data_IF_680820364267
#
_entry.id   IF_680820364267
#
_cell.length_a   1.000
_cell.length_b   1.000
_cell.length_c   1.000
_cell.angle_alpha   90.00
_cell.angle_beta   90.00
_cell.angle_gamma   90.00
#
_symmetry.space_group_name_H-M   'P 1'
#
loop_
_entity.id
_entity.type
_entity.pdbx_description
1 polymer ?
#
# COMPACT_ATOMS: atom_id res chain seq x y z
N UNK A 1 6.37 -0.37 17.88
CA UNK A 1 5.62 -1.49 17.20
C UNK A 1 4.00 -1.09 16.93
N UNK A 2 3.99 -1.06 15.79
CA UNK A 2 2.34 -0.19 14.61
C UNK A 2 1.26 -1.34 15.24
N UNK A 3 0.57 -2.15 16.00
CA UNK A 3 -0.28 -3.00 15.75
C UNK A 3 -1.02 -2.74 14.44
N UNK A 4 -0.79 -3.65 13.89
CA UNK A 4 -1.67 -3.63 12.36
C UNK A 4 -2.64 -4.69 12.76
N UNK A 5 -3.86 -4.02 12.59
CA UNK A 5 -5.01 -5.29 12.01
C UNK A 5 -4.67 -6.02 10.83
N UNK A 6 -4.90 -7.00 10.66
CA UNK A 6 -4.59 -7.45 9.09
C UNK A 6 -5.87 -6.89 8.11
N UNK A 7 -4.95 -6.68 6.90
CA UNK A 7 -5.78 -6.31 5.91
C UNK A 7 -6.71 -6.91 5.73
N UNK A 8 -7.91 -6.77 5.83
CA UNK A 8 -9.08 -7.28 5.19
C UNK A 8 -10.17 -7.48 3.73
N UNK A 9 -10.14 -7.88 3.12
CA UNK A 9 -10.19 -7.59 1.16
C UNK A 9 -11.83 -7.89 1.90
N UNK A 10 -12.26 -6.64 1.20
CA UNK A 10 -13.90 -6.50 1.40
C UNK A 10 -14.17 -6.04 0.05
N UNK A 11 -14.99 -6.80 -0.41
CA UNK A 11 -15.97 -6.81 -1.94
C UNK A 11 -16.76 -5.72 -2.27
N UNK A 12 -16.89 -4.79 -2.60
CA UNK A 12 -17.59 -3.77 -3.13
C UNK A 12 -19.08 -4.77 -3.87
N UNK A 13 -20.19 -4.72 -3.14
CA UNK A 13 -21.27 -5.51 -3.99
C UNK A 13 -21.28 -5.31 -5.24
N UNK A 14 -21.47 -3.75 -5.77
CA UNK A 14 -22.01 -3.26 -6.75
C UNK A 14 -20.94 -3.61 -7.78
N UNK A 15 -19.50 -3.53 -8.14
CA UNK A 15 -18.78 -3.21 -8.71
C UNK A 15 -17.58 -4.41 -8.70
N UNK A 16 -17.84 -5.61 -8.55
CA UNK A 16 -16.81 -6.83 -8.52
C UNK A 16 -15.22 -6.18 -7.97
N UNK A 17 -15.46 -5.26 -7.84
CA UNK A 17 -13.96 -4.55 -7.42
C UNK A 17 -13.35 -5.12 -6.03
N UNK A 18 -11.76 -5.42 -6.11
CA UNK A 18 -11.66 -5.64 -4.47
C UNK A 18 -10.54 -4.63 -4.28
N UNK A 19 -10.38 -4.25 -2.74
CA UNK A 19 -9.78 -2.99 -1.86
C UNK A 19 -9.16 -3.83 -0.59
N UNK A 20 -7.77 -3.19 -0.45
CA UNK A 20 -7.18 -3.59 0.52
C UNK A 20 -7.33 -2.75 1.81
N UNK A 21 -8.50 -2.94 2.76
CA UNK A 21 -9.15 -2.21 4.29
C UNK A 21 -7.99 -2.38 5.40
N UNK A 22 -6.93 -1.02 6.25
CA UNK A 22 -6.49 -0.72 6.67
C UNK A 22 -6.91 -0.42 7.99
N UNK A 23 -7.76 -1.28 9.16
CA UNK A 23 -8.59 -0.64 10.17
C UNK A 23 -7.81 -0.31 11.11
N UNK A 24 -7.43 1.12 11.86
CA UNK A 24 -6.61 1.54 12.83
C UNK A 24 -7.38 1.26 14.13
N UNK A 25 -6.77 0.92 14.87
CA UNK A 25 -7.10 1.05 16.35
C UNK A 25 -7.49 2.09 17.05
N UNK A 26 -8.55 2.09 17.86
CA UNK A 26 -9.50 3.13 18.13
C UNK A 26 -8.44 4.54 19.16
N UNK A 27 -7.96 3.81 19.88
CA UNK A 27 -6.61 4.68 20.80
C UNK A 27 -6.26 5.61 19.70
N UNK A 28 -6.34 7.29 20.43
CA UNK A 28 -6.04 8.49 20.46
C UNK A 28 -4.84 8.74 19.52
N UNK A 29 -3.98 8.18 20.15
CA UNK A 29 -2.28 8.68 19.15
C UNK A 29 -2.29 7.55 18.37
N UNK A 30 -3.54 6.17 17.74
CA UNK A 30 -2.99 5.92 16.90
C UNK A 30 -3.86 6.41 15.32
N UNK A 31 -5.13 6.94 15.98
CA UNK A 31 -6.09 8.12 15.40
C UNK A 31 -5.25 8.99 14.87
N UNK A 32 -4.67 9.65 15.63
CA UNK A 32 -3.77 10.78 14.70
C UNK A 32 -2.70 10.56 14.12
N UNK A 33 -2.12 9.41 14.21
CA UNK A 33 -1.36 8.71 13.04
C UNK A 33 -1.84 8.11 12.33
N UNK A 34 -2.63 7.86 11.97
CA UNK A 34 -3.62 7.51 10.67
C UNK A 34 -4.16 8.60 9.86
N UNK A 35 -4.34 9.80 10.74
CA UNK A 35 -4.70 11.20 10.11
C UNK A 35 -3.88 11.97 9.21
N UNK A 36 -2.29 11.59 10.00
CA UNK A 36 -1.12 12.12 9.29
C UNK A 36 -0.98 11.42 8.19
N UNK A 37 -0.69 9.75 8.36
CA UNK A 37 -0.83 8.79 7.22
C UNK A 37 -1.40 8.80 6.10
N UNK A 38 -3.11 9.46 5.98
CA UNK A 38 -4.39 10.01 5.25
C UNK A 38 -3.65 11.05 4.82
N UNK A 39 -3.34 12.08 5.32
CA UNK A 39 -2.58 13.37 4.51
C UNK A 39 -1.65 13.36 3.61
N UNK A 40 0.03 12.49 4.15
CA UNK A 40 0.37 11.99 3.26
C UNK A 40 0.70 11.38 2.27
N UNK A 41 -0.48 10.21 1.99
CA UNK A 41 -1.16 9.84 1.18
C UNK A 41 -1.48 10.21 0.14
N UNK A 42 -2.32 11.25 0.25
CA UNK A 42 -3.01 12.07 -0.38
C UNK A 42 -2.29 12.88 -1.69
N UNK A 43 -1.06 13.85 -0.49
CA UNK A 43 -0.24 14.62 -0.83
C UNK A 43 0.33 13.81 -1.76
N UNK A 44 0.92 12.58 -1.80
CA UNK A 44 1.78 11.66 -2.48
C UNK A 44 1.13 11.21 -4.01
N UNK A 45 -0.27 11.53 -3.55
CA UNK A 45 -1.26 10.52 -4.87
C UNK A 45 -1.35 11.65 -5.96
N UNK A 46 -1.27 13.28 -5.39
CA UNK A 46 -1.68 14.43 -6.22
C UNK A 46 -0.01 15.24 -6.35
N UNK A 47 0.89 14.77 -6.35
CA UNK A 47 1.72 15.43 -6.47
C UNK A 47 1.90 15.58 -7.96
N UNK A 48 2.99 14.59 -9.00
CA UNK A 48 2.73 14.42 -9.88
C UNK A 48 2.87 12.92 -10.68
N UNK A 49 1.40 13.14 -11.22
CA UNK A 49 0.96 11.83 -12.01
C UNK A 49 1.39 11.73 -13.36
N UNK A 50 2.42 12.29 -13.80
CA UNK A 50 3.38 11.79 -14.77
C UNK A 50 4.62 11.93 -14.76
N UNK A 51 5.10 11.93 -13.11
CA UNK A 51 6.18 11.14 -12.68
C UNK A 51 5.92 9.63 -13.31
N UNK A 52 7.69 8.94 -13.81
CA UNK A 52 6.82 7.30 -14.03
C UNK A 52 7.45 6.61 -12.56
N UNK A 53 7.64 7.08 -11.90
CA UNK A 53 8.00 6.35 -10.18
C UNK A 53 6.54 6.23 -9.68
N UNK A 54 5.36 7.41 -9.77
CA UNK A 54 4.39 7.50 -9.40
C UNK A 54 3.01 5.59 -8.98
N UNK A 55 3.15 5.47 -10.40
CA UNK A 55 2.89 3.91 -10.70
C UNK A 55 3.63 3.31 -9.72
N UNK A 56 4.36 2.92 -9.16
CA UNK A 56 5.68 2.37 -8.07
C UNK A 56 5.13 2.77 -6.82
N UNK A 57 4.14 3.57 -6.00
CA UNK A 57 3.62 4.09 -4.75
C UNK A 57 2.25 3.48 -4.63
N UNK A 58 1.99 3.13 -3.61
CA UNK A 58 0.38 2.62 -3.20
C UNK A 58 -0.54 3.73 -3.55
N UNK A 59 -1.42 3.06 -4.07
CA UNK A 59 -2.57 4.29 -4.36
C UNK A 59 -3.99 4.35 -3.07
N UNK A 60 -3.42 5.56 -2.20
CA UNK A 60 -4.97 5.56 -1.57
C UNK A 60 -6.32 5.63 -2.61
N UNK A 61 -7.49 4.73 -2.32
CA UNK A 61 -8.46 4.55 -2.60
C UNK A 61 -9.65 5.48 -1.97
N UNK A 62 -9.54 5.13 -0.59
CA UNK A 62 -10.68 5.91 0.16
C UNK A 62 -10.25 5.89 1.46
N UNK A 63 -10.57 7.12 2.38
CA UNK A 63 -10.29 7.05 3.73
C UNK A 63 -11.82 7.88 4.63
N UNK A 64 -12.88 6.86 6.57
CA UNK A 64 -13.29 7.24 6.41
C UNK A 64 -13.67 6.59 7.41
N UNK A 65 -14.38 6.90 8.53
CA UNK A 65 -14.22 6.49 10.45
C UNK A 65 -15.25 6.04 9.79
N UNK A 66 -14.95 4.68 10.71
CA UNK A 66 -16.30 3.77 11.14
C UNK A 66 -16.08 3.60 12.97
N UNK A 67 -17.96 4.43 12.97
CA UNK A 67 -18.28 4.00 14.62
C UNK A 67 -18.80 2.72 14.76
N UNK A 68 -18.02 2.27 15.81
CA UNK A 68 -18.41 1.00 16.47
C UNK A 68 -18.80 1.52 17.75
N UNK A 69 -20.43 0.96 18.61
CA UNK A 69 -20.61 1.20 19.81
C UNK A 69 -19.84 1.95 20.70
N UNK A 70 -18.69 1.37 20.82
CA UNK A 70 -17.92 1.90 22.05
C UNK A 70 -16.46 2.76 21.19
N UNK A 71 -16.53 2.17 19.88
CA UNK A 71 -14.63 3.21 19.22
C UNK A 71 -15.15 3.71 17.90
N UNK A 72 -14.20 4.91 18.20
CA UNK A 72 -14.15 5.28 16.29
C UNK A 72 -12.75 4.51 15.83
N UNK A 73 -12.99 3.92 14.74
CA UNK A 73 -12.08 3.25 13.83
C UNK A 73 -11.53 4.62 12.14
N UNK A 74 -10.19 5.17 12.64
CA UNK A 74 -9.86 5.33 10.91
C UNK A 74 -9.38 3.82 9.90
N UNK A 75 -10.07 4.35 8.92
CA UNK A 75 -10.35 3.43 8.00
C UNK A 75 -9.48 4.12 6.45
N UNK A 76 -8.52 3.51 5.98
CA UNK A 76 -7.80 3.49 5.26
C UNK A 76 -7.87 2.39 4.17
N UNK A 77 -8.33 2.78 2.90
CA UNK A 77 -8.74 1.74 1.58
C UNK A 77 -7.61 2.11 0.60
N UNK A 78 -6.73 0.95 0.19
CA UNK A 78 -5.71 1.13 -0.70
C UNK A 78 -6.15 0.42 -1.45
N UNK A 79 -5.61 0.29 -2.87
CA UNK A 79 -5.28 -0.57 -4.32
C UNK A 79 -4.89 -2.23 -3.58
N UNK A 80 -5.99 -2.96 -4.13
CA UNK A 80 -5.70 -4.80 -3.64
C UNK A 80 -3.75 -4.63 -4.01
N UNK A 81 -3.05 -5.24 -3.39
CA UNK A 81 -1.70 -5.25 -3.84
C UNK A 81 -1.81 -6.93 -3.65
N UNK A 82 -1.20 -7.43 -4.56
CA UNK A 82 -0.53 -8.90 -4.40
C UNK A 82 0.50 -9.29 -3.69
N UNK A 83 1.36 -10.55 -3.38
CA UNK A 83 2.23 -10.84 -2.64
C UNK A 83 3.03 -10.01 -2.22
N UNK A 84 3.53 -9.98 -1.13
CA UNK A 84 4.75 -9.10 -0.90
C UNK A 84 6.13 -10.30 -1.20
N UNK A 85 7.26 -8.88 -1.42
CA UNK A 85 8.07 -9.45 -1.96
C UNK A 85 9.23 -10.87 -0.32
N UNK A 86 8.73 -11.05 0.38
CA UNK A 86 8.95 -11.52 1.88
C UNK A 86 8.16 -12.76 1.56
N UNK A 87 6.83 -12.71 1.07
CA UNK A 87 6.55 -14.07 0.87
C UNK A 87 7.03 -14.81 -0.65
N UNK A 88 7.55 -13.99 -1.39
CA UNK A 88 8.02 -14.57 -2.37
C UNK A 88 9.30 -14.98 -2.42
N UNK A 89 10.04 -14.62 -1.40
CA UNK A 89 11.25 -15.40 -0.42
C UNK A 89 11.07 -16.47 0.31
N UNK A 90 9.58 -16.55 0.89
CA UNK A 90 9.79 -17.79 1.70
C UNK A 90 9.32 -18.77 0.77
N UNK A 91 8.44 -18.56 0.00
CA UNK A 91 7.88 -19.42 -1.11
C UNK A 91 8.65 -20.13 -2.00
N UNK A 92 10.11 -19.58 -1.93
CA UNK A 92 11.35 -19.96 -2.76
C UNK A 92 12.03 -20.60 -1.73
N UNK A 93 11.87 -21.21 -0.86
CA UNK A 93 12.25 -22.09 0.24
C UNK A 93 13.80 -21.33 1.17
N UNK A 94 13.37 -20.03 0.75
CA UNK A 94 14.95 -18.75 1.32
C UNK A 94 15.62 -19.20 0.32
N UNK A 95 15.96 -19.56 -0.79
CA UNK A 95 17.26 -20.16 -1.60
C UNK A 95 17.48 -18.49 -2.28
N UNK A 96 16.59 -17.46 -2.19
CA UNK A 96 16.41 -16.43 -2.81
C UNK A 96 15.72 -16.22 -4.11
N UNK A 97 15.80 -15.13 -5.00
CA UNK A 97 14.99 -14.98 -6.01
C UNK A 97 15.97 -15.06 -7.66
N UNK A 98 15.68 -14.85 -8.49
CA UNK A 98 16.43 -15.38 -10.10
C UNK A 98 17.04 -13.80 -10.14
N UNK A 99 18.37 -13.63 -9.99
CA UNK A 99 19.25 -11.63 -10.42
C UNK A 99 18.57 -11.46 -11.41
N UNK A 100 17.64 -12.15 -12.39
CA UNK A 100 16.90 -11.06 -13.37
C UNK A 100 16.01 -10.24 -12.84
N UNK A 101 15.31 -10.97 -12.02
CA UNK A 101 14.21 -10.67 -11.67
C UNK A 101 14.43 -9.78 -10.26
N UNK A 102 15.04 -9.63 -9.49
CA UNK A 102 15.57 -8.73 -8.40
C UNK A 102 15.89 -7.41 -9.30
N UNK A 103 16.24 -7.53 -10.56
CA UNK A 103 17.23 -6.33 -11.43
C UNK A 103 15.85 -5.51 -11.65
N UNK A 104 14.71 -6.30 -12.09
CA UNK A 104 13.49 -5.69 -12.52
C UNK A 104 12.55 -4.77 -11.58
N UNK A 105 12.90 -5.89 -10.05
CA UNK A 105 12.17 -5.07 -8.48
C UNK A 105 12.83 -3.97 -8.07
N UNK A 106 14.30 -4.11 -7.92
CA UNK A 106 14.88 -2.96 -7.87
C UNK A 106 14.54 -1.86 -8.85
N UNK A 107 14.98 -1.97 -9.91
CA UNK A 107 14.45 -0.65 -10.78
C UNK A 107 13.08 0.05 -10.87
N UNK A 108 11.76 -0.92 -10.28
CA UNK A 108 10.60 -0.27 -10.04
C UNK A 108 10.71 0.75 -8.41
N UNK A 109 11.18 -0.41 -7.42
CA UNK A 109 11.61 0.13 -6.52
C UNK A 109 12.08 1.97 -6.49
N UNK A 110 13.53 1.62 -6.76
CA UNK A 110 14.15 3.02 -7.55
C UNK A 110 13.20 4.12 -7.96
N UNK A 111 12.70 3.56 -8.98
CA UNK A 111 11.78 4.71 -9.62
C UNK A 111 10.53 5.43 -8.74
N UNK A 112 10.21 4.51 -7.72
CA UNK A 112 8.91 4.98 -7.11
C UNK A 112 9.71 5.90 -5.38
N UNK A 113 11.50 5.20 -5.05
CA UNK A 113 11.98 6.26 -4.48
C UNK A 113 12.04 7.69 -5.15
N UNK A 114 12.68 7.42 -6.50
CA UNK A 114 12.93 8.89 -7.13
C UNK A 114 11.64 9.76 -6.77
N UNK A 115 10.63 9.04 -7.29
CA UNK A 115 9.57 10.34 -7.06
C UNK A 115 9.07 10.72 -5.83
N UNK A 116 8.84 9.67 -4.67
CA UNK A 116 9.03 10.08 -3.78
C UNK A 116 9.99 11.31 -3.40
N UNK A 117 11.35 11.30 -3.30
CA UNK A 117 12.27 11.66 -3.29
C UNK A 117 12.13 13.48 -3.91
N UNK A 118 11.93 13.16 -5.37
CA UNK A 118 11.83 14.72 -6.00
C UNK A 118 10.62 14.88 -6.22
N UNK A 119 9.34 14.57 -6.34
CA UNK A 119 8.06 15.56 -6.86
C UNK A 119 7.55 15.16 -5.37
N UNK A 120 7.89 14.35 -4.08
CA UNK A 120 7.14 14.91 -2.95
C UNK A 120 7.80 15.13 -1.56
N UNK A 121 9.09 15.31 -1.66
CA UNK A 121 10.33 15.49 -0.98
C UNK A 121 9.82 14.79 0.13
N UNK A 122 9.82 13.50 0.53
CA UNK A 122 9.97 12.30 1.20
C UNK A 122 10.32 11.65 1.48
N UNK A 123 11.41 10.83 2.64
CA UNK A 123 11.98 9.84 2.62
C UNK A 123 11.12 8.16 3.01
N UNK A 124 11.40 7.50 2.26
CA UNK A 124 10.56 6.45 3.16
C UNK A 124 10.49 5.91 4.29
N UNK A 125 11.78 5.92 4.76
CA UNK A 125 12.35 5.34 5.89
C UNK A 125 12.28 3.74 6.32
N UNK A 126 11.76 2.92 5.90
CA UNK A 126 10.92 1.59 5.82
C UNK A 126 11.48 0.76 4.80
N UNK A 127 12.04 0.52 3.51
CA UNK A 127 12.08 -0.16 2.80
C UNK A 127 12.46 -1.40 3.66
N UNK A 128 12.12 -2.57 3.09
CA UNK A 128 12.11 -4.33 3.32
C UNK A 128 11.55 -4.95 2.45
N UNK A 129 11.55 -6.12 2.55
CA UNK A 129 11.06 -7.04 1.28
C UNK A 129 9.14 -6.94 1.93
N UNK A 130 8.81 -7.28 2.79
CA UNK A 130 7.28 -7.04 3.71
C UNK A 130 6.93 -5.57 2.83
N UNK A 131 7.13 -4.55 3.19
CA UNK A 131 6.38 -3.62 2.17
C UNK A 131 6.62 -2.91 0.40
N UNK A 132 7.59 -4.05 -0.08
CA UNK A 132 7.08 -4.34 -1.46
C UNK A 132 6.22 -5.10 -1.90
N UNK A 133 5.27 -4.97 -2.72
CA UNK A 133 4.33 -5.71 -3.11
C UNK A 133 4.22 -5.64 -4.42
N UNK A 134 3.48 -6.95 -5.34
CA UNK A 134 3.25 -6.95 -6.59
C UNK A 134 1.86 -6.10 -6.83
N UNK A 135 1.50 -5.48 -7.92
CA UNK A 135 0.53 -5.31 -8.21
C UNK A 135 -0.19 -5.94 -8.56
N UNK A 136 -1.61 -6.50 -8.20
CA UNK A 136 -2.64 -6.97 -8.81
C UNK A 136 -3.13 -6.58 -10.29
N UNK A 137 -2.97 -7.12 -11.45
CA UNK A 137 -3.71 -6.93 -12.89
C UNK A 137 -5.30 -6.10 -12.68
N UNK A 138 -5.80 -5.39 -12.90
CA UNK A 138 -7.11 -5.03 -13.17
C UNK A 138 -7.72 -6.17 -13.94
N UNK A 139 -9.23 -6.30 -12.75
CA UNK A 139 -9.94 -7.49 -13.23
C UNK A 139 -10.14 -7.75 -14.61
N UNK A 140 -9.82 -8.68 -15.47
CA UNK A 140 -10.13 -8.92 -16.60
C UNK A 140 -11.87 -8.99 -16.18
N UNK A 141 -12.19 -7.95 -17.63
CA UNK A 141 -13.73 -7.90 -17.29
C UNK A 141 -14.12 -9.53 -18.14
N UNK A 142 -14.68 -10.50 -17.30
CA UNK A 142 -15.13 -11.36 -18.04
C UNK A 142 -16.58 -11.18 -18.77
N UNK A 143 -16.49 -11.29 -19.89
CA UNK A 143 -17.15 -11.22 -21.10
C UNK A 143 -18.00 -12.59 -21.65
#
# INVERSE_FOLDING_TARGET
MCGLLPFQHSSLPSTNRHSALKVVKSASRYAETARDEIKLLRAVQEANQSHPGHKHVVSLLDSFHHCAPEDIHVCIVFEPLGENLLALIERNNKTGIPVALVKIIMKQVLSGLQYLHEECDLVHTDIKPENISKLLPPPTEQN
#
